data_IF_430915103372
#
_entry.id   IF_430915103372
#
_cell.length_a   1.000
_cell.length_b   1.000
_cell.length_c   1.000
_cell.angle_alpha   90.00
_cell.angle_beta   90.00
_cell.angle_gamma   90.00
#
_symmetry.space_group_name_H-M   'P 1'
#
loop_
_entity.id
_entity.type
_entity.pdbx_description
1 polymer ?
#
# COMPACT_ATOMS: atom_id res chain seq x y z
N UNK A 1 2.58 4.57 3.67
CA UNK A 1 1.51 4.37 4.22
C UNK A 1 1.33 5.69 5.07
N UNK A 2 0.14 6.48 4.96
CA UNK A 2 -0.16 7.71 5.54
C UNK A 2 -0.70 7.21 6.74
N UNK A 3 -0.30 8.20 7.87
CA UNK A 3 -1.12 8.18 9.25
C UNK A 3 -2.04 9.37 10.15
N UNK A 4 -3.11 9.24 10.08
CA UNK A 4 -3.87 10.46 10.26
C UNK A 4 -5.33 9.84 10.81
N UNK A 5 -5.06 10.06 12.25
CA UNK A 5 -6.42 9.57 13.38
C UNK A 5 -6.94 8.37 12.98
N UNK A 6 -5.99 7.42 13.16
CA UNK A 6 -6.35 5.84 12.67
C UNK A 6 -5.88 4.73 13.71
N UNK A 7 -5.72 5.20 14.86
CA UNK A 7 -5.36 4.47 16.34
C UNK A 7 -6.10 3.19 16.42
N UNK A 8 -7.40 3.13 15.61
CA UNK A 8 -8.00 1.58 15.53
C UNK A 8 -7.53 0.80 14.83
N UNK A 9 -6.51 1.19 13.92
CA UNK A 9 -6.74 -0.13 12.77
C UNK A 9 -5.02 0.17 12.71
N UNK A 10 -4.55 1.27 12.75
CA UNK A 10 -3.08 0.92 12.26
C UNK A 10 -2.19 0.28 13.04
N UNK A 11 -2.04 -0.19 13.94
CA UNK A 11 -1.85 -1.46 14.75
C UNK A 11 -1.53 -2.48 13.86
N UNK A 12 -2.89 -3.05 13.17
CA UNK A 12 -3.25 -4.38 12.43
C UNK A 12 -2.38 -4.00 11.11
N UNK A 13 -2.31 -3.08 10.42
CA UNK A 13 -2.11 -2.01 9.30
C UNK A 13 -0.75 -2.84 9.39
N UNK A 14 0.04 -2.30 9.80
CA UNK A 14 1.08 -1.97 10.27
C UNK A 14 2.32 -3.23 10.25
N UNK A 15 1.29 -4.01 11.26
CA UNK A 15 1.77 -5.36 11.52
C UNK A 15 2.03 -6.42 10.33
N UNK A 16 0.51 -6.34 9.37
CA UNK A 16 0.12 -6.96 8.10
C UNK A 16 1.55 -6.77 6.62
N UNK A 17 2.10 -5.08 6.90
CA UNK A 17 3.25 -5.26 6.45
C UNK A 17 4.54 -5.52 6.42
N UNK A 18 4.56 -5.60 7.89
CA UNK A 18 5.77 -6.18 8.47
C UNK A 18 6.08 -7.08 8.57
N UNK A 19 5.09 -8.72 8.41
CA UNK A 19 4.85 -9.80 8.25
C UNK A 19 4.53 -10.41 7.11
N UNK A 20 4.83 -9.13 5.42
CA UNK A 20 5.14 -10.06 4.63
C UNK A 20 6.59 -11.00 4.12
N UNK A 21 6.11 -12.00 3.47
CA UNK A 21 7.31 -13.27 3.40
C UNK A 21 8.52 -12.48 2.51
N UNK A 22 8.11 -11.47 1.61
CA UNK A 22 9.30 -10.65 0.60
C UNK A 22 10.05 -10.07 1.66
N UNK A 23 11.26 -10.11 1.60
CA UNK A 23 12.42 -9.55 2.73
C UNK A 23 12.68 -8.26 2.79
N UNK A 24 13.09 -8.18 0.85
CA UNK A 24 13.66 -6.54 1.06
C UNK A 24 12.88 -5.53 1.18
N UNK A 25 12.24 -5.04 2.01
CA UNK A 25 11.05 -3.96 2.09
C UNK A 25 11.44 -2.61 3.20
N UNK A 26 11.25 -1.23 2.39
CA UNK A 26 11.62 -0.46 3.50
C UNK A 26 9.68 -0.45 3.78
N UNK A 27 8.80 -0.11 4.94
CA UNK A 27 7.91 0.76 5.59
C UNK A 27 7.88 1.87 5.76
N UNK A 28 7.53 2.84 4.73
CA UNK A 28 7.67 4.03 4.77
C UNK A 28 6.09 4.90 5.26
N UNK A 29 6.55 5.28 6.72
CA UNK A 29 5.22 6.02 7.33
C UNK A 29 5.48 7.36 7.45
N UNK A 30 4.12 8.06 6.62
CA UNK A 30 3.83 9.40 6.54
C UNK A 30 3.13 9.92 7.77
N UNK A 31 3.43 10.97 8.65
CA UNK A 31 2.53 11.52 9.86
C UNK A 31 2.24 12.94 9.28
N UNK A 32 0.96 12.83 9.30
CA UNK A 32 0.40 13.84 9.03
C UNK A 32 -0.65 14.58 10.25
N UNK A 33 0.14 14.33 11.23
CA UNK A 33 -0.45 15.33 12.33
C UNK A 33 -1.79 15.23 12.82
N UNK A 34 -1.85 13.63 12.92
CA UNK A 34 -3.11 13.61 13.40
C UNK A 34 -3.09 13.63 15.24
N UNK A 35 -4.61 13.61 15.97
CA UNK A 35 -4.38 13.91 17.10
C UNK A 35 -4.63 13.15 18.46
N UNK A 36 -4.77 11.74 17.61
CA UNK A 36 -4.97 10.58 18.52
C UNK A 36 -3.58 9.62 19.02
N UNK A 37 -3.59 8.19 19.09
CA UNK A 37 -2.43 7.48 19.46
C UNK A 37 -1.54 6.82 18.42
N UNK A 38 -2.62 7.35 16.98
CA UNK A 38 -1.71 6.53 15.98
C UNK A 38 0.36 6.33 15.95
N UNK A 39 0.33 7.49 15.93
CA UNK A 39 2.09 7.39 15.96
C UNK A 39 2.35 7.11 17.13
N UNK A 40 1.76 6.97 18.51
CA UNK A 40 2.43 6.03 19.58
C UNK A 40 2.77 4.69 19.40
N UNK A 41 1.71 4.08 18.41
CA UNK A 41 1.53 2.67 18.44
C UNK A 41 2.87 2.10 17.59
N UNK A 42 2.54 3.23 16.49
CA UNK A 42 3.73 2.83 15.06
C UNK A 42 4.83 3.41 15.97
N UNK A 43 5.41 4.03 16.67
CA UNK A 43 6.88 4.21 17.37
C UNK A 43 6.94 3.08 18.27
N UNK A 44 5.98 2.36 19.10
CA UNK A 44 6.01 1.11 19.68
C UNK A 44 6.51 0.14 19.40
N UNK A 45 5.51 -0.21 17.26
CA UNK A 45 5.98 -1.43 16.69
C UNK A 45 7.28 -1.25 16.54
N UNK A 46 7.33 0.18 15.96
CA UNK A 46 9.21 0.55 15.52
C UNK A 46 9.99 -0.26 15.98
N UNK A 47 10.02 0.13 17.51
CA UNK A 47 10.78 -0.07 18.71
C UNK A 47 10.82 -1.84 18.82
N UNK A 48 9.82 -2.40 18.84
CA UNK A 48 9.44 -3.81 19.54
C UNK A 48 9.35 -5.16 18.96
N UNK A 49 8.91 -4.19 17.54
CA UNK A 49 8.88 -5.52 16.41
C UNK A 49 10.42 -5.77 15.72
N UNK A 50 10.38 -7.68 15.48
CA UNK A 50 11.52 -7.74 14.87
C UNK A 50 12.62 -7.21 13.24
N UNK A 51 11.47 -6.92 12.89
CA UNK A 51 11.17 -6.05 11.35
C UNK A 51 11.38 -4.34 11.67
N UNK A 52 11.18 -4.05 13.21
CA UNK A 52 10.93 -2.68 12.96
C UNK A 52 11.60 -2.10 12.42
N UNK A 53 13.16 -2.17 12.65
CA UNK A 53 14.24 -1.09 11.78
C UNK A 53 13.93 -1.33 10.00
N UNK A 54 13.14 -1.79 9.44
CA UNK A 54 12.71 -1.21 8.36
C UNK A 54 11.30 -0.28 8.24
N UNK A 55 10.70 0.02 9.35
CA UNK A 55 10.26 1.29 9.28
C UNK A 55 11.09 2.57 8.98
N UNK A 56 10.54 3.19 8.41
CA UNK A 56 11.23 4.92 8.29
C UNK A 56 9.84 5.73 8.05
N UNK A 57 10.32 6.77 9.52
CA UNK A 57 8.88 7.98 9.79
C UNK A 57 9.59 9.38 9.26
N UNK A 58 8.42 9.76 8.17
CA UNK A 58 8.27 11.05 8.30
C UNK A 58 7.44 12.34 8.59
N UNK A 59 7.72 13.35 9.18
CA UNK A 59 6.35 14.17 9.85
C UNK A 59 5.92 14.98 9.14
N UNK A 60 5.09 15.74 8.86
CA UNK A 60 4.78 16.70 8.46
C UNK A 60 5.06 18.33 9.28
N UNK A 61 4.89 19.06 8.72
CA UNK A 61 4.87 20.44 9.60
C UNK A 61 3.47 20.54 9.91
N UNK A 62 2.51 20.21 8.70
CA UNK A 62 1.18 20.81 9.51
C UNK A 62 0.84 19.75 8.44
N UNK A 63 -0.84 19.58 8.48
CA UNK A 63 -1.64 18.64 8.12
C UNK A 63 -1.56 19.15 6.77
N UNK A 64 -1.37 18.01 5.37
CA UNK A 64 -1.60 18.50 3.72
C UNK A 64 -2.50 17.57 3.03
N UNK A 65 -2.69 16.31 3.99
CA UNK A 65 -4.11 15.52 3.55
C UNK A 65 -3.67 14.50 2.80
N UNK A 66 -4.29 13.05 2.63
CA UNK A 66 -3.78 12.15 1.98
C UNK A 66 -2.92 12.54 0.73
N UNK A 67 -3.83 13.03 0.04
CA UNK A 67 -2.46 13.23 -1.39
C UNK A 67 -1.31 13.78 -1.44
N UNK A 68 -1.18 14.86 -0.63
CA UNK A 68 0.11 15.53 -0.95
C UNK A 68 0.62 14.33 0.94
N UNK A 69 0.43 13.52 1.46
CA UNK A 69 0.69 12.89 2.36
C UNK A 69 1.65 11.30 1.15
N UNK A 70 0.65 11.01 0.46
CA UNK A 70 1.10 9.88 -0.60
C UNK A 70 2.19 11.20 -1.41
N UNK A 71 2.09 11.93 -1.39
CA UNK A 71 3.34 13.01 -2.96
C UNK A 71 4.74 12.70 -1.88
N UNK A 72 4.43 13.09 -0.59
CA UNK A 72 5.77 13.25 0.36
C UNK A 72 6.05 11.40 0.36
N UNK A 73 5.74 10.19 0.43
CA UNK A 73 5.77 8.70 0.01
C UNK A 73 6.54 9.05 -1.13
N UNK A 74 5.97 9.22 -2.26
CA UNK A 74 6.80 9.12 -3.21
C UNK A 74 7.91 9.95 -3.66
N UNK A 75 8.59 10.95 -2.90
CA UNK A 75 9.65 12.20 -3.01
C UNK A 75 10.63 11.18 -2.27
N UNK A 76 10.40 10.62 -0.73
CA UNK A 76 10.78 9.42 -0.02
C UNK A 76 11.12 8.08 -0.64
N UNK A 77 10.98 7.74 -1.49
CA UNK A 77 10.70 5.96 -1.79
C UNK A 77 12.14 5.98 -1.86
N UNK A 78 12.85 4.94 -1.49
CA UNK A 78 13.91 4.16 -1.87
C UNK A 78 13.89 3.24 -2.88
N UNK A 79 12.80 2.56 -2.81
CA UNK A 79 12.47 0.84 -3.42
C UNK A 79 12.23 1.10 -4.78
N UNK A 80 13.04 0.29 -5.65
CA UNK A 80 12.67 0.15 -7.37
C UNK A 80 10.58 0.48 -7.16
N UNK A 81 10.60 -0.28 -6.48
CA UNK A 81 8.81 -0.28 -6.57
C UNK A 81 8.35 0.09 -5.41
N UNK A 82 7.38 1.12 -5.57
CA UNK A 82 6.28 0.99 -4.36
C UNK A 82 4.77 0.64 -4.52
N UNK A 83 4.48 0.22 -3.30
CA UNK A 83 3.13 -0.10 -2.93
C UNK A 83 2.32 1.12 -1.81
N UNK A 84 1.20 1.40 -2.16
CA UNK A 84 0.10 2.55 -1.62
C UNK A 84 -0.25 1.82 -0.50
N UNK A 85 -0.34 1.94 0.65
CA UNK A 85 -1.07 0.69 1.77
C UNK A 85 -1.96 1.96 2.35
N UNK A 86 -3.02 2.07 2.58
CA UNK A 86 -3.78 2.83 3.56
C UNK A 86 -3.78 2.05 4.97
N UNK A 87 -3.82 3.32 6.19
CA UNK A 87 -3.44 2.82 7.16
C UNK A 87 -4.44 1.82 8.53
N UNK A 88 -5.92 1.78 7.23
CA UNK A 88 -6.88 0.86 8.12
C UNK A 88 -6.83 -0.37 7.23
N UNK A 89 -6.45 -0.75 6.27
CA UNK A 89 -6.59 -1.73 5.78
C UNK A 89 -5.63 -2.61 6.00
N UNK A 90 -5.55 -4.50 5.87
CA UNK A 90 -4.35 -5.32 5.65
C UNK A 90 -3.89 -6.14 4.68
N UNK A 91 -2.78 -6.29 4.18
CA UNK A 91 -2.19 -6.86 3.11
C UNK A 91 -1.75 -8.67 3.48
N UNK A 92 -2.64 -9.53 2.93
CA UNK A 92 -2.24 -11.01 2.99
C UNK A 92 -0.50 -11.43 3.11
N UNK A 93 0.31 -12.02 4.17
CA UNK A 93 1.71 -12.46 4.31
C UNK A 93 2.16 -12.13 3.04
N UNK A 94 1.80 -12.96 1.59
CA UNK A 94 2.32 -12.80 0.60
C UNK A 94 1.96 -11.76 -0.42
N UNK A 95 1.32 -10.73 -0.36
CA UNK A 95 0.79 -10.05 -0.94
C UNK A 95 1.89 -9.18 -1.74
N UNK A 96 3.16 -8.63 -1.07
CA UNK A 96 4.22 -8.00 -1.54
C UNK A 96 4.94 -8.99 -2.31
N UNK A 97 5.15 -10.00 -2.32
CA UNK A 97 6.15 -11.63 -3.19
C UNK A 97 5.46 -11.76 -4.18
N UNK A 98 3.67 -11.61 -3.76
CA UNK A 98 3.05 -12.13 -5.26
C UNK A 98 3.21 -11.10 -6.26
N UNK A 99 3.13 -10.12 -5.81
CA UNK A 99 3.21 -8.66 -6.49
C UNK A 99 4.40 -8.45 -7.25
N UNK A 100 5.31 -8.46 -6.55
CA UNK A 100 6.80 -8.70 -7.09
C UNK A 100 7.20 -9.64 -8.07
N UNK A 101 7.02 -10.75 -7.60
CA UNK A 101 7.07 -11.96 -9.24
C UNK A 101 6.66 -11.48 -10.26
N UNK A 102 5.19 -11.08 -10.23
CA UNK A 102 4.54 -10.48 -11.42
C UNK A 102 5.41 -9.53 -12.16
N UNK A 103 5.60 -8.25 -11.33
CA UNK A 103 5.98 -6.73 -12.28
C UNK A 103 7.96 -6.93 -12.42
N UNK A 104 8.10 -7.71 -11.80
CA UNK A 104 9.71 -7.78 -12.47
C UNK A 104 9.87 -9.14 -13.41
N UNK A 105 9.01 -10.32 -13.51
CA UNK A 105 8.72 -10.96 -14.76
C UNK A 105 8.46 -10.36 -15.73
N UNK A 106 7.37 -9.71 -15.49
CA UNK A 106 6.42 -8.83 -16.89
C UNK A 106 7.20 -7.77 -17.07
N UNK A 107 7.72 -7.17 -16.46
CA UNK A 107 8.35 -5.65 -16.63
C UNK A 107 7.51 -4.34 -17.22
N UNK A 108 6.22 -4.62 -16.47
CA UNK A 108 4.89 -3.40 -16.50
C UNK A 108 5.50 -2.52 -15.72
N UNK A 109 4.10 -1.20 -15.45
CA UNK A 109 4.58 -0.19 -14.88
C UNK A 109 4.19 -0.55 -13.37
N UNK A 110 2.33 -1.24 -13.55
CA UNK A 110 2.28 -1.76 -12.58
C UNK A 110 1.30 -2.68 -12.30
N UNK A 111 1.09 -3.66 -11.05
CA UNK A 111 0.25 -4.62 -11.37
C UNK A 111 -0.21 -5.00 -10.09
N UNK A 112 -1.72 -4.91 -9.95
CA UNK A 112 -2.99 -4.32 -9.17
C UNK A 112 -3.57 -5.87 -9.18
N UNK A 113 -3.65 -6.26 -7.21
CA UNK A 113 -3.93 -7.45 -6.51
C UNK A 113 -5.63 -7.44 -6.62
N UNK A 114 -5.87 -8.34 -6.40
CA UNK A 114 -7.95 -8.93 -6.13
C UNK A 114 -7.76 -7.64 -4.66
N UNK A 115 -8.87 -8.11 -4.42
CA UNK A 115 -9.48 -7.41 -2.90
C UNK A 115 -10.37 -8.05 -2.06
N UNK A 116 -10.47 -8.40 -0.82
CA UNK A 116 -11.46 -8.81 0.06
C UNK A 116 -11.93 -7.81 0.41
N UNK A 117 -13.11 -7.44 1.02
CA UNK A 117 -14.09 -6.80 1.68
C UNK A 117 -14.10 -7.57 3.16
N UNK A 118 -13.94 -7.12 4.27
CA UNK A 118 -14.02 -7.94 5.48
C UNK A 118 -15.02 -6.99 6.47
N UNK A 119 -15.39 -7.55 7.46
CA UNK A 119 -16.75 -6.57 8.57
C UNK A 119 -15.34 -6.28 9.76
N UNK A 120 -15.73 -5.49 10.64
CA UNK A 120 -15.18 -5.17 11.77
C UNK A 120 -14.66 -6.23 12.94
N UNK A 121 -15.03 -8.03 12.55
CA UNK A 121 -14.67 -9.14 13.46
C UNK A 121 -13.97 -9.69 12.11
N UNK A 122 -13.51 -9.06 11.25
CA UNK A 122 -12.78 -9.70 10.15
C UNK A 122 -13.10 -10.52 9.35
N UNK A 123 -14.52 -11.30 9.69
CA UNK A 123 -15.41 -11.91 8.77
C UNK A 123 -15.07 -11.38 7.02
N UNK A 124 -15.15 -12.31 6.37
CA UNK A 124 -15.25 -11.80 4.91
C UNK A 124 -16.74 -11.72 3.89
N UNK A 125 -16.91 -10.42 3.63
CA UNK A 125 -18.46 -9.85 2.89
C UNK A 125 -18.12 -10.30 1.57
N UNK A 126 -17.31 -9.66 1.22
CA UNK A 126 -16.77 -10.15 -0.18
C UNK A 126 -15.32 -10.07 -1.08
N UNK A 127 -15.24 -11.20 -1.89
CA UNK A 127 -14.07 -11.08 -2.79
C UNK A 127 -14.37 -10.60 -4.12
N UNK A 128 -13.29 -9.89 -4.60
CA UNK A 128 -12.93 -9.33 -5.98
C UNK A 128 -11.64 -9.52 -6.39
N UNK A 129 -11.79 -10.62 -7.24
CA UNK A 129 -10.62 -11.37 -8.23
C UNK A 129 -10.54 -10.76 -9.55
N UNK A 130 -9.50 -10.71 -9.60
CA UNK A 130 -9.27 -9.98 -11.19
C UNK A 130 -8.58 -11.14 -12.12
N UNK A 131 -8.97 -11.32 -13.26
CA UNK A 131 -8.12 -12.11 -14.35
C UNK A 131 -6.86 -11.74 -14.68
N UNK A 132 -5.95 -12.56 -14.75
CA UNK A 132 -4.39 -12.64 -14.99
C UNK A 132 -4.62 -12.25 -16.23
N UNK A 133 -4.26 -10.68 -16.55
CA UNK A 133 -4.84 -10.13 -17.43
C UNK A 133 -2.92 -9.42 -17.95
N UNK A 134 -2.24 -9.55 -19.01
CA UNK A 134 -0.96 -8.24 -19.00
C UNK A 134 -1.64 -7.19 -20.24
N UNK A 135 -1.53 -6.20 -20.30
CA UNK A 135 -1.55 -4.61 -20.97
C UNK A 135 -0.26 -4.24 -20.88
N UNK A 136 -0.62 -3.96 -22.98
CA UNK A 136 0.57 -3.20 -22.73
C UNK A 136 0.20 -2.34 -24.48
N UNK A 137 1.24 -1.15 -23.92
CA UNK A 137 1.26 -0.06 -24.60
C UNK A 137 0.24 1.26 -24.12
N UNK A 138 0.29 2.70 -24.98
CA UNK A 138 0.11 3.96 -23.90
C UNK A 138 -1.46 4.18 -24.12
N UNK A 139 -2.20 3.19 -24.34
CA UNK A 139 -3.78 3.32 -24.03
C UNK A 139 -4.14 2.23 -23.56
N UNK A 140 -3.61 1.39 -23.21
CA UNK A 140 -3.84 0.13 -22.19
C UNK A 140 -4.66 0.43 -20.83
N UNK A 141 -4.85 1.42 -20.56
CA UNK A 141 -5.55 1.82 -18.95
C UNK A 141 -6.53 2.50 -19.72
N UNK A 142 -6.69 3.36 -20.62
CA UNK A 142 -7.85 4.07 -20.78
C UNK A 142 -8.79 3.32 -21.70
N UNK A 143 -8.28 2.03 -22.44
CA UNK A 143 -8.72 0.79 -23.21
C UNK A 143 -9.54 0.13 -21.95
N UNK A 144 -8.78 0.08 -21.40
CA UNK A 144 -9.79 -1.00 -19.62
C UNK A 144 -10.70 -0.31 -19.47
N UNK A 145 -10.65 0.70 -18.96
CA UNK A 145 -11.28 1.51 -17.91
C UNK A 145 -12.96 1.82 -19.26
N UNK A 146 -12.81 2.46 -20.13
CA UNK A 146 -14.11 2.71 -21.28
C UNK A 146 -14.27 1.58 -22.34
N UNK A 147 -13.55 0.38 -22.38
CA UNK A 147 -14.27 -0.53 -23.42
C UNK A 147 -14.45 -1.79 -23.09
N UNK A 148 -13.90 -2.14 -21.72
CA UNK A 148 -13.97 -3.61 -21.20
C UNK A 148 -15.32 -3.85 -19.88
N UNK A 149 -15.25 -2.32 -19.42
CA UNK A 149 -15.95 -2.26 -17.96
C UNK A 149 -15.53 -2.93 -16.95
N UNK A 150 -14.03 -3.38 -16.59
CA UNK A 150 -14.00 -4.03 -15.84
C UNK A 150 -13.80 -3.02 -14.52
N UNK A 151 -14.32 -3.39 -13.35
CA UNK A 151 -14.16 -2.85 -11.77
C UNK A 151 -12.74 -3.31 -11.31
N UNK A 152 -11.77 -2.98 -12.19
CA UNK A 152 -10.02 -2.51 -11.11
C UNK A 152 -10.74 -1.39 -10.22
N UNK A 153 -10.50 -1.36 -9.52
CA UNK A 153 -10.47 0.13 -8.28
C UNK A 153 -9.90 0.77 -9.08
N UNK A 154 -10.49 2.57 -8.77
CA UNK A 154 -9.79 3.51 -9.50
C UNK A 154 -8.77 4.23 -8.71
N UNK A 155 -8.17 3.47 -7.50
CA UNK A 155 -7.52 3.97 -6.16
C UNK A 155 -6.34 3.98 -6.28
N UNK A 156 -5.41 4.30 -5.77
CA UNK A 156 -3.83 3.94 -5.59
C UNK A 156 -3.22 3.06 -5.13
N UNK A 157 -4.18 2.60 -3.97
CA UNK A 157 -4.00 1.55 -3.22
C UNK A 157 -4.20 0.50 -4.00
N UNK A 158 -3.29 -1.09 -3.40
CA UNK A 158 -3.60 -2.21 -4.36
C UNK A 158 -3.15 -2.62 -5.26
N UNK A 159 -2.23 -1.15 -5.60
CA UNK A 159 -1.00 -1.55 -6.75
C UNK A 159 0.37 -1.33 -6.33
N UNK A 160 1.39 -2.25 -6.97
CA UNK A 160 2.51 -2.32 -6.88
C UNK A 160 3.08 -1.15 -8.35
N UNK A 161 3.66 -0.61 -7.68
CA UNK A 161 4.36 0.38 -8.87
C UNK A 161 5.71 0.49 -9.40
N UNK A 162 6.30 0.44 -10.28
CA UNK A 162 7.57 0.84 -10.67
C UNK A 162 7.29 2.44 -10.65
N UNK A 163 8.73 2.18 -9.99
CA UNK A 163 9.07 4.02 -9.08
C UNK A 163 9.06 4.82 -10.16
N UNK A 164 9.66 4.29 -11.47
CA UNK A 164 9.87 5.37 -12.47
C UNK A 164 9.16 5.71 -13.23
N UNK A 165 7.43 5.40 -13.05
CA UNK A 165 6.55 5.24 -13.73
C UNK A 165 5.70 6.99 -13.24
N UNK A 166 5.59 6.76 -11.46
CA UNK A 166 5.43 7.96 -10.80
C UNK A 166 6.11 8.77 -10.91
#
# INVERSE_FOLDING_TARGET
>A
MPIYNVEKYVERALISALNQTYQELEVLIVDDLGHDKSMEIVHLIKKTHIRGNCIRIITHQKNIGLGGTRNTAIEHARGKYLYFMDSDDAITPDCIESLYNIISKEKVDFVAAGINQVDENGNLLQATSYPNIIRRGKLCVAQYFYKEKQDIWVTTWNKLYNTTFL
#
